data_IF_252547646162
#
_entry.id   IF_252547646162
#
_cell.length_a   1.000
_cell.length_b   1.000
_cell.length_c   1.000
_cell.angle_alpha   90.00
_cell.angle_beta   90.00
_cell.angle_gamma   90.00
#
_symmetry.space_group_name_H-M   'P 1'
#
loop_
_entity.id
_entity.type
_entity.pdbx_description
1 polymer ?
#
# COMPACT_ATOMS: atom_id res chain seq x y z
N UNK A 1 10.75 -44.04 -11.57
CA UNK A 1 10.36 -43.00 -10.97
C UNK A 1 8.81 -42.85 -11.45
N UNK A 2 8.43 -42.85 -10.16
CA UNK A 2 6.83 -42.32 -8.88
C UNK A 2 6.77 -41.80 -9.37
N UNK A 3 5.64 -40.94 -10.21
CA UNK A 3 4.48 -39.64 -10.16
C UNK A 3 3.62 -40.12 -8.79
N UNK A 4 4.17 -39.68 -8.00
CA UNK A 4 3.17 -39.52 -6.41
C UNK A 4 1.92 -38.60 -6.97
N UNK A 5 0.83 -39.05 -7.63
CA UNK A 5 -0.31 -38.73 -7.66
C UNK A 5 -0.50 -38.01 -6.26
N UNK A 6 -1.02 -36.75 -5.57
CA UNK A 6 -1.46 -35.99 -4.94
C UNK A 6 -3.15 -36.62 -4.85
N UNK A 7 -3.65 -37.47 -4.34
CA UNK A 7 -4.48 -38.13 -4.19
C UNK A 7 -5.18 -37.67 -2.70
N UNK A 8 -5.78 -36.43 -2.95
CA UNK A 8 -6.78 -35.78 -2.21
C UNK A 8 -7.49 -36.35 -1.99
N UNK A 9 -8.43 -36.94 -1.31
CA UNK A 9 -9.74 -37.60 -1.26
C UNK A 9 -10.86 -36.64 -2.00
N UNK A 10 -11.45 -37.18 -2.80
CA UNK A 10 -12.49 -36.51 -3.77
C UNK A 10 -13.47 -35.78 -2.56
N UNK A 11 -13.51 -36.34 -1.49
CA UNK A 11 -14.69 -35.49 -0.38
C UNK A 11 -14.15 -34.59 0.35
N UNK A 12 -12.91 -34.31 0.24
CA UNK A 12 -12.36 -32.92 0.54
C UNK A 12 -12.03 -31.85 -0.61
N UNK A 13 -12.28 -32.00 -1.61
CA UNK A 13 -11.97 -31.25 -2.51
C UNK A 13 -14.07 -30.88 -2.71
N UNK A 14 -15.00 -31.47 -2.44
CA UNK A 14 -16.07 -31.86 -2.81
C UNK A 14 -17.02 -30.27 -1.16
N UNK A 15 -16.36 -30.85 -0.79
CA UNK A 15 -16.70 -29.77 0.92
C UNK A 15 -15.80 -28.46 0.72
N UNK A 16 -14.87 -28.46 0.28
CA UNK A 16 -14.04 -27.34 -0.10
C UNK A 16 -15.04 -26.01 -1.08
N UNK A 17 -15.48 -26.72 -2.05
CA UNK A 17 -16.03 -26.24 -2.73
C UNK A 17 -17.54 -25.66 -2.57
N UNK A 18 -18.35 -27.04 -1.54
CA UNK A 18 -19.44 -26.45 -1.45
C UNK A 18 -18.84 -24.81 0.00
N UNK A 19 -18.68 -24.92 0.58
CA UNK A 19 -18.20 -23.86 1.84
C UNK A 19 -18.41 -22.51 1.00
N UNK A 20 -16.90 -22.72 -0.08
CA UNK A 20 -16.87 -21.36 -0.81
C UNK A 20 -18.33 -20.90 -1.99
N UNK A 21 -19.01 -22.00 -2.14
CA UNK A 21 -20.26 -21.95 -3.05
C UNK A 21 -21.58 -21.51 -2.25
N UNK A 22 -21.44 -21.79 -0.91
CA UNK A 22 -22.49 -20.79 0.47
C UNK A 22 -21.60 -19.52 0.89
N UNK A 23 -20.13 -19.75 0.51
CA UNK A 23 -19.61 -17.76 1.66
C UNK A 23 -19.79 -17.10 0.20
N UNK A 24 -19.81 -17.60 -1.12
CA UNK A 24 -20.03 -16.50 -2.34
C UNK A 24 -21.42 -16.24 -2.49
N UNK A 25 -22.29 -16.91 -2.18
CA UNK A 25 -24.06 -16.92 -2.15
C UNK A 25 -24.55 -16.21 -1.19
N UNK A 26 -23.77 -15.61 0.28
CA UNK A 26 -24.00 -14.64 1.01
C UNK A 26 -23.25 -13.48 0.58
N UNK A 27 -22.41 -13.10 -0.56
CA UNK A 27 -21.62 -11.40 -0.84
C UNK A 27 -22.46 -11.40 -1.95
N UNK A 28 -23.30 -12.16 -2.72
CA UNK A 28 -24.16 -11.47 -3.97
C UNK A 28 -25.50 -11.40 -3.57
N UNK A 29 -26.08 -10.25 -4.33
CA UNK A 29 -27.67 -10.97 -3.76
C UNK A 29 -28.76 -12.21 -4.41
N UNK A 30 -29.99 -12.52 -3.39
CA UNK A 30 -30.03 -13.62 -3.75
C UNK A 30 -30.54 -14.12 -5.51
N UNK A 31 -30.98 -12.73 -6.26
CA UNK A 31 -31.18 -12.94 -7.72
C UNK A 31 -30.35 -13.65 -8.79
N UNK A 32 -29.01 -13.97 -8.45
CA UNK A 32 -27.96 -14.21 -9.11
C UNK A 32 -27.91 -15.63 -8.93
N UNK A 33 -28.92 -17.02 -9.23
CA UNK A 33 -29.22 -18.28 -9.02
C UNK A 33 -27.66 -18.85 -9.82
N UNK A 34 -27.14 -17.97 -10.75
CA UNK A 34 -25.81 -18.67 -11.49
C UNK A 34 -24.66 -18.10 -11.37
N UNK A 35 -24.22 -18.27 -10.27
CA UNK A 35 -22.59 -18.28 -10.51
C UNK A 35 -22.15 -19.26 -11.17
N UNK A 36 -22.28 -19.47 -12.49
CA UNK A 36 -21.44 -20.26 -13.43
C UNK A 36 -20.00 -20.30 -13.01
N UNK A 37 -19.49 -21.35 -12.52
CA UNK A 37 -18.18 -21.43 -11.82
C UNK A 37 -17.82 -22.05 -13.41
N UNK A 38 -16.97 -21.39 -14.10
CA UNK A 38 -16.55 -21.87 -15.53
C UNK A 38 -15.41 -22.93 -15.51
N UNK A 39 -16.28 -23.83 -15.76
CA UNK A 39 -15.87 -25.41 -16.20
C UNK A 39 -15.62 -26.09 -17.27
N UNK A 40 -14.54 -26.08 -17.62
CA UNK A 40 -14.09 -26.77 -18.87
C UNK A 40 -12.57 -26.34 -19.74
N UNK A 41 -11.37 -26.58 -18.56
CA UNK A 41 -9.96 -27.14 -18.93
C UNK A 41 -8.94 -27.31 -18.28
N UNK A 42 -7.60 -27.68 -18.20
CA UNK A 42 -6.91 -28.04 -17.40
C UNK A 42 -6.30 -26.42 -16.47
N UNK A 43 -6.31 -25.09 -17.35
CA UNK A 43 -5.81 -24.52 -16.46
C UNK A 43 -6.90 -23.81 -15.90
N UNK A 44 -8.34 -24.07 -16.31
CA UNK A 44 -9.36 -23.57 -14.98
C UNK A 44 -9.63 -24.63 -14.16
N UNK A 45 -8.79 -25.43 -13.87
CA UNK A 45 -8.80 -25.99 -12.54
C UNK A 45 -7.76 -25.49 -11.63
N UNK A 46 -6.47 -25.31 -12.21
CA UNK A 46 -5.95 -23.89 -11.16
C UNK A 46 -6.16 -22.75 -11.12
N UNK A 47 -6.80 -22.20 -11.80
CA UNK A 47 -7.64 -21.36 -11.86
C UNK A 47 -8.97 -21.18 -10.79
N UNK A 48 -9.75 -22.46 -10.89
CA UNK A 48 -10.78 -22.61 -10.36
C UNK A 48 -10.39 -22.68 -8.80
N UNK A 49 -9.20 -23.43 -8.47
CA UNK A 49 -8.51 -23.98 -7.31
C UNK A 49 -7.91 -22.67 -6.38
N UNK A 50 -7.53 -21.74 -7.19
CA UNK A 50 -7.22 -20.09 -6.68
C UNK A 50 -8.69 -19.75 -5.98
N UNK A 51 -9.42 -19.36 -6.71
CA UNK A 51 -10.83 -19.01 -6.26
C UNK A 51 -11.05 -19.58 -5.23
N UNK A 52 -11.07 -21.05 -5.04
CA UNK A 52 -11.79 -21.90 -3.99
C UNK A 52 -11.01 -21.15 -2.82
N UNK A 53 -9.67 -21.48 -2.88
CA UNK A 53 -8.89 -20.98 -1.95
C UNK A 53 -9.01 -19.64 -1.41
N UNK A 54 -9.18 -18.92 -2.05
CA UNK A 54 -8.95 -17.23 -1.97
C UNK A 54 -10.42 -17.16 -0.74
N UNK A 55 -11.53 -17.52 -1.48
CA UNK A 55 -12.88 -17.64 -0.99
C UNK A 55 -12.97 -18.19 0.62
N UNK A 56 -12.24 -19.89 0.49
CA UNK A 56 -12.19 -20.52 2.32
C UNK A 56 -11.16 -19.30 3.19
N UNK A 57 -10.04 -18.48 2.60
CA UNK A 57 -9.21 -17.82 3.01
C UNK A 57 -10.17 -16.41 3.54
N UNK A 58 -10.65 -16.02 2.93
CA UNK A 58 -11.24 -15.01 3.29
C UNK A 58 -12.89 -15.20 4.28
N UNK A 59 -13.65 -16.54 3.97
CA UNK A 59 -14.27 -16.90 4.85
C UNK A 59 -13.83 -16.71 6.08
N UNK A 60 -12.35 -17.63 6.40
CA UNK A 60 -12.03 -17.58 7.89
C UNK A 60 -11.58 -16.29 8.17
N UNK A 61 -11.17 -15.39 7.60
CA UNK A 61 -10.96 -14.17 8.14
C UNK A 61 -12.46 -13.50 8.51
N UNK A 62 -13.65 -13.43 8.14
CA UNK A 62 -15.00 -13.15 8.39
C UNK A 62 -15.55 -14.13 9.43
N UNK A 63 -14.82 -15.37 9.26
CA UNK A 63 -15.65 -15.92 10.90
C UNK A 63 -14.18 -15.47 12.26
N UNK A 64 -13.09 -15.57 11.90
CA UNK A 64 -12.19 -15.29 13.06
C UNK A 64 -12.49 -13.67 13.98
N UNK A 65 -12.68 -12.95 13.08
CA UNK A 65 -12.90 -11.68 13.47
C UNK A 65 -14.52 -11.11 13.52
N UNK A 66 -15.57 -11.90 13.62
CA UNK A 66 -16.57 -12.24 13.18
C UNK A 66 -17.38 -10.91 12.53
N UNK A 67 -16.84 -10.79 11.83
CA UNK A 67 -17.43 -9.46 10.74
C UNK A 67 -18.64 -9.15 10.57
N UNK A 68 -19.49 -8.30 10.15
CA UNK A 68 -21.02 -8.02 9.42
C UNK A 68 -21.18 -7.70 7.75
N UNK A 69 -21.49 -8.74 6.93
CA UNK A 69 -21.31 -8.51 5.83
C UNK A 69 -22.18 -7.62 5.22
N UNK A 70 -21.92 -7.13 4.17
CA UNK A 70 -22.68 -6.47 2.88
C UNK A 70 -22.23 -7.29 1.68
N UNK A 71 -23.51 -6.71 0.85
CA UNK A 71 -23.02 -7.30 -0.37
C UNK A 71 -22.53 -6.75 -1.54
N UNK A 72 -21.14 -7.14 -2.44
CA UNK A 72 -20.93 -7.47 -3.17
C UNK A 72 -21.03 -6.36 -4.60
N UNK A 73 -20.63 -5.40 -5.22
CA UNK A 73 -21.42 -5.34 -6.40
C UNK A 73 -20.59 -6.10 -7.39
N UNK A 74 -21.19 -7.21 -8.27
CA UNK A 74 -20.96 -7.75 -9.30
C UNK A 74 -19.54 -7.22 -10.41
N UNK A 75 -19.94 -5.99 -10.48
CA UNK A 75 -18.94 -5.49 -11.09
C UNK A 75 -17.32 -5.19 -10.66
N UNK A 76 -17.13 -5.32 -9.00
CA UNK A 76 -16.12 -5.90 -8.74
C UNK A 76 -15.60 -6.51 -8.03
N UNK A 77 -16.93 -7.97 -7.95
CA UNK A 77 -16.41 -9.15 -7.35
C UNK A 77 -15.72 -10.09 -8.64
N UNK A 78 -16.80 -10.03 -10.05
CA UNK A 78 -16.20 -10.72 -10.97
C UNK A 78 -14.52 -10.18 -11.53
N UNK A 79 -14.31 -9.16 -11.27
CA UNK A 79 -12.80 -8.82 -11.86
C UNK A 79 -11.84 -9.40 -10.89
N UNK A 80 -12.37 -9.32 -9.35
CA UNK A 80 -11.49 -9.41 -8.54
C UNK A 80 -11.21 -10.81 -8.23
N UNK A 81 -12.30 -11.92 -8.60
CA UNK A 81 -12.47 -13.49 -8.64
C UNK A 81 -11.62 -13.89 -9.77
N UNK A 82 -11.71 -13.34 -10.83
CA UNK A 82 -11.27 -13.47 -11.92
C UNK A 82 -9.35 -13.56 -12.01
N UNK A 83 -8.99 -12.12 -11.72
CA UNK A 83 -7.34 -11.64 -11.31
C UNK A 83 -6.81 -12.52 -10.03
N UNK A 84 -7.39 -12.56 -9.21
CA UNK A 84 -7.32 -13.42 -8.17
C UNK A 84 -6.76 -14.79 -8.53
N UNK A 85 -7.62 -15.46 -9.43
CA UNK A 85 -7.61 -17.00 -9.92
C UNK A 85 -6.16 -17.03 -10.49
N UNK A 86 -5.55 -15.96 -11.49
CA UNK A 86 -3.89 -16.45 -11.91
C UNK A 86 -2.93 -15.83 -10.76
N UNK A 87 -3.09 -15.65 -9.63
CA UNK A 87 -2.68 -15.81 -8.39
C UNK A 87 -1.69 -16.77 -8.07
N UNK A 88 -0.30 -16.79 -7.95
CA UNK A 88 0.45 -18.10 -7.62
C UNK A 88 1.13 -17.90 -6.31
N UNK A 89 1.83 -16.56 -6.06
CA UNK A 89 2.40 -16.70 -5.23
C UNK A 89 1.44 -16.39 -3.39
N UNK A 90 1.30 -17.17 -2.12
CA UNK A 90 0.57 -17.52 -1.55
C UNK A 90 0.57 -16.48 -0.52
N UNK A 91 1.61 -15.18 -0.25
CA UNK A 91 1.38 -13.85 0.27
C UNK A 91 0.49 -13.27 -0.47
N UNK A 92 0.44 -13.01 -1.91
CA UNK A 92 -0.13 -12.37 -2.68
C UNK A 92 -1.73 -12.52 -2.31
N UNK A 93 -2.48 -14.01 -2.41
CA UNK A 93 -3.24 -14.60 -2.87
C UNK A 93 -3.78 -14.06 -1.09
N UNK A 94 -3.25 -14.41 -0.30
CA UNK A 94 -3.46 -13.69 1.22
C UNK A 94 -4.04 -12.35 1.13
N UNK A 95 -3.63 -11.17 0.56
CA UNK A 95 -3.73 -10.24 0.21
C UNK A 95 -5.26 -10.15 -0.61
N UNK A 96 -5.37 -10.92 -1.64
CA UNK A 96 -6.56 -10.96 -2.45
C UNK A 96 -7.56 -11.63 -1.55
N UNK A 97 -7.36 -12.52 -0.22
CA UNK A 97 -8.78 -12.50 0.33
C UNK A 97 -9.02 -11.23 1.51
N UNK A 98 -7.64 -10.76 1.93
CA UNK A 98 -8.54 -9.44 2.45
C UNK A 98 -8.82 -8.67 2.19
N UNK A 99 -8.48 -8.10 0.96
CA UNK A 99 -8.81 -7.45 -0.13
C UNK A 99 -11.00 -7.69 -0.15
N UNK A 100 -11.32 -9.08 -0.27
CA UNK A 100 -12.53 -9.42 -0.44
C UNK A 100 -12.86 -8.84 0.92
N UNK A 101 -12.42 -9.52 2.07
CA UNK A 101 -13.11 -9.21 3.25
C UNK A 101 -12.92 -7.87 3.44
N UNK A 102 -12.32 -7.07 3.06
CA UNK A 102 -12.45 -5.59 3.82
C UNK A 102 -13.21 -4.76 2.75
N UNK A 103 -13.60 -5.28 1.47
CA UNK A 103 -14.59 -4.70 0.55
C UNK A 103 -15.91 -5.39 0.84
N UNK A 104 -16.13 -6.65 1.36
CA UNK A 104 -17.84 -7.43 1.97
C UNK A 104 -17.68 -6.44 3.78
N UNK A 105 -16.64 -5.81 4.26
CA UNK A 105 -17.12 -5.85 5.42
C UNK A 105 -18.00 -4.33 5.64
N UNK A 106 -19.44 -4.29 6.02
CA UNK A 106 -20.32 -3.36 6.35
C UNK A 106 -19.91 -1.77 7.20
N UNK A 107 -18.83 -2.68 7.74
CA UNK A 107 -18.41 -1.00 8.65
C UNK A 107 -17.25 -0.28 7.66
N UNK A 108 -16.91 -0.82 6.61
CA UNK A 108 -15.60 -0.12 5.74
C UNK A 108 -16.49 0.04 4.66
N UNK A 109 -16.31 1.51 3.79
CA UNK A 109 -16.54 1.63 2.67
C UNK A 109 -15.28 1.53 1.51
N UNK A 110 -14.96 0.57 1.50
CA UNK A 110 -13.70 0.03 0.34
C UNK A 110 -14.19 -0.48 -0.78
N UNK A 111 -15.01 -0.73 -1.56
CA UNK A 111 -15.99 -1.52 -2.49
C UNK A 111 -15.57 -0.40 -3.55
N UNK A 112 -14.36 -0.15 -4.13
CA UNK A 112 -14.00 0.35 -5.20
C UNK A 112 -13.19 -0.40 -6.43
N UNK A 113 -13.89 -0.59 -7.51
CA UNK A 113 -13.05 -1.68 -8.99
C UNK A 113 -11.64 -1.17 -8.90
N UNK A 114 -10.76 -0.29 -8.64
CA UNK A 114 -9.47 0.26 -8.72
C UNK A 114 -8.43 -0.76 -7.70
N UNK A 115 -9.04 -1.68 -6.71
CA UNK A 115 -8.17 -1.74 -6.20
C UNK A 115 -7.58 -3.61 -6.97
N UNK A 116 -8.61 -4.17 -7.12
CA UNK A 116 -7.86 -5.52 -7.86
C UNK A 116 -7.16 -5.49 -8.97
N UNK A 117 -7.48 -4.19 -10.18
CA UNK A 117 -6.54 -3.91 -10.65
C UNK A 117 -4.65 -3.35 -10.01
N UNK A 118 -5.17 -3.20 -9.45
CA UNK A 118 -3.86 -2.66 -8.40
C UNK A 118 -3.13 -3.77 -7.83
N UNK A 119 -3.48 -4.51 -7.24
CA UNK A 119 -3.11 -5.72 -6.87
C UNK A 119 -2.53 -6.85 -7.61
N UNK A 120 -3.81 -6.99 -9.31
CA UNK A 120 -2.86 -7.87 -9.87
C UNK A 120 -1.96 -7.33 -10.97
N UNK A 121 -0.90 -6.04 -10.85
CA UNK A 121 -0.25 -5.75 -11.47
C UNK A 121 1.17 -5.36 -10.37
N UNK A 122 1.03 -5.58 -9.65
CA UNK A 122 2.54 -5.58 -8.45
C UNK A 122 2.92 -6.72 -8.00
N UNK A 123 4.29 -6.22 -7.66
CA UNK A 123 5.33 -7.97 -7.36
C UNK A 123 5.19 -8.04 -5.78
N UNK A 124 5.03 -9.01 -5.36
CA UNK A 124 5.46 -9.02 -3.63
C UNK A 124 6.57 -8.45 -3.10
N UNK A 125 7.51 -7.99 -3.50
CA UNK A 125 8.81 -6.77 -3.28
C UNK A 125 8.08 -5.45 -3.16
N UNK A 126 7.72 -5.30 -4.23
CA UNK A 126 6.51 -3.63 -4.33
C UNK A 126 5.29 -3.88 -3.19
N UNK A 127 4.55 -4.19 -2.93
CA UNK A 127 3.96 -5.00 -2.16
C UNK A 127 4.69 -4.29 -0.59
N UNK A 128 5.55 -5.18 -0.28
CA UNK A 128 6.49 -4.97 1.11
C UNK A 128 6.92 -3.92 0.81
N UNK A 129 7.66 -2.84 -0.02
CA UNK A 129 8.40 -1.72 0.49
C UNK A 129 7.16 -0.75 0.26
N UNK A 130 5.80 -0.78 -0.27
CA UNK A 130 5.03 0.68 -0.15
C UNK A 130 4.43 0.15 1.33
N UNK A 131 4.36 -1.21 2.40
CA UNK A 131 4.09 -0.98 3.38
C UNK A 131 5.49 -0.82 4.54
N UNK A 132 6.18 -0.57 4.62
CA UNK A 132 7.45 -0.38 4.49
C UNK A 132 7.57 1.23 4.55
N UNK A 133 6.87 1.73 3.97
CA UNK A 133 6.49 3.14 2.88
C UNK A 133 5.76 3.90 3.90
N UNK A 134 4.87 3.35 4.09
CA UNK A 134 3.94 3.31 4.95
C UNK A 134 4.36 3.76 6.65
N UNK A 135 5.08 3.04 7.06
CA UNK A 135 5.66 2.95 8.29
C UNK A 135 6.54 4.21 8.32
N UNK A 136 7.22 4.38 7.29
CA UNK A 136 8.07 5.59 7.44
C UNK A 136 7.63 6.89 7.42
N UNK A 137 6.39 6.94 6.56
CA UNK A 137 5.44 8.10 6.93
C UNK A 137 5.04 7.99 7.95
N UNK A 138 3.96 7.55 8.71
CA UNK A 138 3.45 7.18 10.17
C UNK A 138 4.73 7.82 10.89
N UNK A 139 5.56 7.30 11.11
CA UNK A 139 6.60 7.97 12.11
C UNK A 139 6.92 9.28 11.66
N UNK A 140 7.04 9.66 10.41
CA UNK A 140 7.27 10.85 10.23
C UNK A 140 6.17 11.78 10.67
N UNK A 141 4.95 11.63 10.60
CA UNK A 141 3.43 12.14 11.16
C UNK A 141 3.64 12.29 12.52
N UNK A 142 3.80 11.25 12.91
CA UNK A 142 3.66 11.38 14.29
C UNK A 142 5.00 12.66 15.16
N UNK A 143 6.30 12.49 14.16
CA UNK A 143 7.46 13.34 14.50
C UNK A 143 6.93 14.64 14.48
N UNK A 144 6.32 14.97 13.61
CA UNK A 144 5.82 16.10 12.92
C UNK A 144 4.40 16.85 14.08
N UNK A 145 3.94 16.12 14.55
CA UNK A 145 3.13 16.09 15.50
C UNK A 145 3.12 16.46 17.10
N UNK A 146 4.56 15.69 17.36
CA UNK A 146 4.93 15.50 18.83
C UNK A 146 6.10 17.49 18.58
N UNK A 147 6.37 17.89 17.38
CA UNK A 147 7.28 19.08 16.99
C UNK A 147 6.25 20.18 17.42
N UNK A 148 4.91 20.03 17.07
CA UNK A 148 4.02 21.19 17.30
C UNK A 148 3.42 21.22 18.23
N UNK A 149 2.98 20.14 19.26
CA UNK A 149 2.41 19.96 20.38
C UNK A 149 3.26 20.63 21.50
N UNK A 150 5.33 20.21 21.65
CA UNK A 150 6.25 21.50 21.75
C UNK A 150 6.29 22.65 21.45
N UNK A 151 5.72 23.18 20.21
CA UNK A 151 5.52 24.03 20.06
C UNK A 151 4.75 25.77 21.08
N UNK A 152 3.49 24.48 21.03
CA UNK A 152 2.20 24.84 21.55
C UNK A 152 2.47 25.02 23.15
N UNK A 153 3.33 24.35 23.71
CA UNK A 153 3.68 24.65 25.14
C UNK A 153 4.56 24.93 25.64
N UNK A 154 5.07 25.62 25.14
CA UNK A 154 6.55 26.70 25.34
C UNK A 154 6.54 28.09 24.48
N UNK A 155 5.61 28.44 24.02
CA UNK A 155 5.64 29.84 23.80
C UNK A 155 6.44 30.74 23.20
N UNK A 156 7.02 29.98 22.22
CA UNK A 156 7.88 30.42 21.05
C UNK A 156 9.02 29.96 21.70
N UNK A 157 9.76 30.52 23.55
CA UNK A 157 10.91 30.74 23.64
C UNK A 157 11.69 29.19 23.22
N UNK A 158 10.52 28.02 22.37
CA UNK A 158 11.36 26.81 22.52
C UNK A 158 12.14 27.10 20.91
N UNK A 159 11.75 27.63 20.03
CA UNK A 159 12.56 27.45 18.46
C UNK A 159 14.05 27.87 18.78
N UNK A 160 15.09 28.63 19.70
CA UNK A 160 16.24 28.71 19.95
C UNK A 160 16.72 27.80 20.70
N UNK A 161 16.23 26.65 21.28
CA UNK A 161 16.76 25.16 21.98
C UNK A 161 17.33 24.51 20.67
N UNK A 162 18.66 24.03 20.57
CA UNK A 162 19.67 23.51 19.99
C UNK A 162 18.40 22.12 19.89
N UNK A 163 18.10 21.51 20.37
CA UNK A 163 17.61 19.95 20.48
C UNK A 163 16.08 20.32 18.80
N UNK A 164 15.38 21.27 19.39
CA UNK A 164 14.41 21.70 18.59
C UNK A 164 14.54 22.31 17.17
N UNK A 165 15.63 22.51 16.68
CA UNK A 165 16.39 23.19 15.80
C UNK A 165 16.80 22.39 14.98
N UNK A 166 17.62 20.59 15.58
CA UNK A 166 17.97 19.55 15.11
C UNK A 166 16.54 18.45 14.06
N UNK A 167 16.27 18.44 15.67
CA UNK A 167 15.04 17.86 15.47
C UNK A 167 13.99 18.06 14.32
N UNK A 168 13.69 20.09 13.90
CA UNK A 168 13.04 20.28 13.13
C UNK A 168 13.96 20.21 11.69
N UNK A 169 15.21 20.25 11.68
CA UNK A 169 16.15 20.25 10.76
C UNK A 169 16.11 18.81 9.71
N UNK A 170 15.78 17.72 10.81
CA UNK A 170 15.55 16.06 10.68
C UNK A 170 14.24 16.29 9.83
N UNK A 171 13.04 16.90 10.24
CA UNK A 171 11.95 16.81 9.62
C UNK A 171 11.88 17.67 8.31
N UNK A 172 12.29 18.60 8.05
CA UNK A 172 13.06 19.64 6.91
C UNK A 172 13.50 18.82 6.00
N UNK A 173 14.61 17.74 6.67
CA UNK A 173 15.08 16.28 5.41
C UNK A 173 13.90 15.96 4.67
N UNK A 174 12.90 15.21 5.05
CA UNK A 174 12.11 14.45 4.91
C UNK A 174 11.53 15.09 4.11
N UNK A 175 10.92 15.82 4.42
CA UNK A 175 9.99 16.42 3.60
C UNK A 175 10.29 17.20 2.18
N UNK A 176 11.80 17.53 2.02
CA UNK A 176 12.29 17.86 0.95
C UNK A 176 12.62 16.31 0.45
N UNK A 177 13.47 15.62 0.59
CA UNK A 177 13.99 14.11 0.40
C UNK A 177 13.05 13.20 -0.01
N UNK A 178 12.26 12.99 1.15
CA UNK A 178 10.95 12.00 1.10
C UNK A 178 12.30 10.71 1.79
N UNK A 179 11.80 9.32 0.69
CA UNK A 179 12.14 8.16 1.40
C UNK A 179 12.68 7.33 0.09
N UNK A 180 13.86 6.87 0.12
CA UNK A 180 14.40 5.56 -0.32
C UNK A 180 13.28 4.74 -0.20
N UNK A 181 13.28 3.94 -1.68
CA UNK A 181 12.59 2.79 -1.86
C UNK A 181 13.44 1.94 -2.26
N UNK A 182 13.85 0.52 -1.84
CA UNK A 182 14.73 -0.95 -2.09
C UNK A 182 14.08 -1.65 -3.06
N UNK A 183 14.05 -0.64 -3.93
CA UNK A 183 13.38 -2.19 -5.30
C UNK A 183 14.01 -1.32 -6.67
N UNK A 184 13.78 -2.33 -7.83
CA UNK A 184 14.65 -1.98 -9.08
C UNK A 184 13.82 -0.76 -10.18
N UNK A 185 14.46 -0.05 -10.86
CA UNK A 185 14.39 1.22 -11.46
C UNK A 185 12.67 0.86 -12.15
N UNK A 186 12.30 -0.37 -12.94
CA UNK A 186 11.16 -0.42 -13.62
C UNK A 186 10.12 -0.96 -12.45
N UNK A 187 10.07 -1.09 -10.90
CA UNK A 187 9.65 -1.27 -10.15
C UNK A 187 9.31 -0.07 -9.60
N UNK A 188 10.15 0.88 -9.01
CA UNK A 188 9.46 2.42 -9.39
C UNK A 188 8.54 2.82 -9.99
N UNK A 189 9.23 2.56 -11.20
CA UNK A 189 8.30 2.95 -12.30
C UNK A 189 6.80 2.59 -12.57
N UNK A 190 6.60 1.26 -11.95
CA UNK A 190 5.34 0.53 -12.11
C UNK A 190 4.71 1.08 -11.11
N UNK A 191 5.52 1.29 -9.32
CA UNK A 191 4.59 1.80 -8.47
C UNK A 191 3.91 3.55 -8.59
N UNK A 192 5.09 4.18 -9.71
CA UNK A 192 4.39 5.66 -10.59
C UNK A 192 3.37 5.51 -10.98
N UNK A 193 3.59 4.53 -12.19
CA UNK A 193 2.47 4.67 -13.46
C UNK A 193 1.06 4.26 -12.33
N UNK A 194 1.21 3.54 -11.49
CA UNK A 194 0.25 3.11 -10.79
C UNK A 194 -0.60 3.81 -9.87
N UNK A 195 -0.01 5.00 -9.82
CA UNK A 195 -0.04 6.09 -9.09
C UNK A 195 -0.73 6.07 -7.08
N UNK A 196 0.45 4.40 -6.95
CA UNK A 196 0.45 4.33 -5.67
C UNK A 196 1.67 4.72 -4.98
N UNK A 197 3.09 5.75 -5.26
CA UNK A 197 3.73 6.27 -4.89
C UNK A 197 3.58 7.74 -5.50
N UNK A 198 4.67 8.71 -5.27
CA UNK A 198 4.76 10.23 -5.63
C UNK A 198 6.26 10.55 -5.39
N UNK A 199 6.69 10.92 -6.87
CA UNK A 199 7.95 11.24 -6.72
C UNK A 199 7.86 12.90 -6.49
N UNK A 200 9.20 12.95 -5.56
CA UNK A 200 9.60 14.14 -5.23
C UNK A 200 10.30 15.12 -6.06
N UNK A 201 9.99 16.42 -6.29
CA UNK A 201 11.34 17.02 -7.39
C UNK A 201 12.97 16.50 -6.87
N UNK A 202 13.36 16.86 -7.70
CA UNK A 202 14.90 16.68 -7.64
C UNK A 202 15.33 18.09 -6.55
N UNK A 203 16.69 17.70 -5.86
CA UNK A 203 17.71 18.66 -5.03
C UNK A 203 18.04 19.77 -6.01
N UNK A 204 17.43 21.26 -5.73
CA UNK A 204 17.83 22.24 -6.35
C UNK A 204 19.36 22.83 -5.70
N UNK A 205 20.36 23.18 -5.67
CA UNK A 205 21.51 23.57 -5.09
C UNK A 205 21.73 24.91 -5.80
N UNK A 206 21.71 26.09 -4.99
CA UNK A 206 21.85 27.64 -5.56
C UNK A 206 23.14 27.82 -5.00
N UNK A 207 24.64 27.81 -6.06
CA UNK A 207 25.45 28.23 -5.59
C UNK A 207 25.14 29.98 -5.26
N UNK A 208 25.67 30.18 -4.16
CA UNK A 208 25.61 31.33 -4.05
C UNK A 208 27.10 31.62 -3.30
N UNK A 209 27.70 32.62 -3.84
CA UNK A 209 29.13 33.26 -3.84
C UNK A 209 29.03 34.97 -3.29
N UNK A 210 30.22 35.16 -2.59
CA UNK A 210 29.55 36.60 -1.59
C UNK A 210 31.09 37.52 -2.25
N UNK A 211 31.11 38.59 -3.05
CA UNK A 211 32.12 39.49 -3.55
C UNK A 211 32.05 40.94 -2.42
N UNK A 212 32.61 41.56 -2.34
CA UNK A 212 32.98 42.41 -1.68
C UNK A 212 33.47 41.98 -0.02
N UNK A 213 34.41 42.73 0.37
CA UNK A 213 35.51 42.57 1.87
C UNK A 213 36.68 42.60 1.62
N UNK A 214 37.18 44.09 0.97
CA UNK A 214 38.54 44.43 1.71
C UNK A 214 38.26 46.03 1.85
N UNK A 215 39.01 46.34 2.47
CA UNK A 215 39.15 47.70 2.76
C UNK A 215 37.41 48.78 3.38
N UNK A 216 38.13 49.53 4.46
CA UNK A 216 37.28 50.57 5.24
C UNK A 216 36.60 51.65 4.40
N UNK A 217 35.18 51.70 4.78
CA UNK A 217 34.36 52.71 4.59
C UNK A 217 33.25 52.36 3.13
N UNK A 218 32.18 51.57 3.33
CA UNK A 218 31.57 51.82 2.44
C UNK A 218 31.56 50.59 1.45
N UNK A 219 31.21 49.41 1.68
CA UNK A 219 31.09 48.48 0.83
C UNK A 219 29.66 47.51 0.97
N UNK A 220 28.25 47.74 0.72
CA UNK A 220 27.28 47.01 1.36
C UNK A 220 27.80 45.77 0.79
N UNK A 221 27.94 44.44 1.47
CA UNK A 221 27.58 42.99 0.92
C UNK A 221 27.40 42.98 0.15
N UNK A 222 27.34 42.31 -1.22
CA UNK A 222 26.32 42.03 -2.42
C UNK A 222 26.73 40.24 -2.53
N UNK A 223 25.33 39.41 -2.40
CA UNK A 223 25.25 38.00 -2.48
C UNK A 223 24.82 37.70 -4.15
N UNK A 224 25.99 36.92 -4.66
CA UNK A 224 25.07 36.98 -6.03
C UNK A 224 25.21 35.18 -6.19
N UNK A 225 23.49 35.03 -7.01
CA UNK A 225 23.55 33.50 -6.98
C UNK A 225 24.19 33.22 -8.93
N UNK A 226 24.93 32.35 -8.66
CA UNK A 226 25.11 31.88 -10.34
C UNK A 226 24.64 31.22 -11.09
N UNK A 227 24.40 29.76 -10.78
CA UNK A 227 23.62 28.88 -11.71
C UNK A 227 22.86 28.12 -10.14
N UNK A 228 21.31 27.47 -10.61
CA UNK A 228 21.13 26.46 -9.99
C UNK A 228 21.18 24.99 -10.60
N UNK A 229 21.83 24.12 -10.04
CA UNK A 229 22.08 22.66 -10.41
C UNK A 229 21.19 21.93 -10.22
N UNK A 230 20.31 20.92 -10.83
CA UNK A 230 19.66 19.61 -10.43
C UNK A 230 20.51 18.44 -10.26
N UNK A 231 20.40 17.56 -9.70
CA UNK A 231 20.89 16.71 -8.99
C UNK A 231 19.32 15.59 -10.13
N UNK A 232 19.63 15.19 -11.21
CA UNK A 232 18.10 14.53 -11.23
C UNK A 232 18.41 13.26 -10.71
N UNK A 233 19.33 12.83 -10.09
CA UNK A 233 19.07 11.28 -9.76
C UNK A 233 18.92 11.31 -7.64
N UNK A 234 18.88 12.05 -7.16
CA UNK A 234 18.60 12.44 -5.72
C UNK A 234 17.37 12.89 -5.46
N UNK A 235 16.45 12.16 -5.92
CA UNK A 235 15.05 12.55 -5.56
C UNK A 235 14.70 11.42 -4.53
N UNK A 236 13.70 11.38 -3.47
CA UNK A 236 13.08 10.34 -3.15
C UNK A 236 11.42 10.18 -3.17
N UNK A 237 10.81 9.36 -2.59
CA UNK A 237 9.36 9.25 -2.63
C UNK A 237 8.67 9.40 -1.57
N UNK A 238 7.52 9.11 -1.74
CA UNK A 238 5.88 9.57 -0.61
C UNK A 238 5.14 8.78 -1.15
N UNK A 239 4.38 8.40 -0.04
CA UNK A 239 3.07 7.54 -0.18
C UNK A 239 1.89 8.52 -0.92
N UNK A 240 1.20 8.16 -1.69
CA UNK A 240 -0.30 8.55 -2.21
C UNK A 240 -1.52 8.28 -1.36
N UNK A 241 -2.56 8.94 -1.54
CA UNK A 241 -3.72 8.43 -0.82
C UNK A 241 -4.26 7.51 -1.68
N UNK A 242 -3.84 6.97 -2.64
CA UNK A 242 -4.23 6.26 -3.23
C UNK A 242 -3.39 4.37 -3.07
N UNK A 243 -2.36 4.72 -2.80
CA UNK A 243 -1.37 3.87 -1.87
C UNK A 243 -1.62 3.42 -0.44
N UNK A 244 -1.99 4.26 0.09
CA UNK A 244 -2.96 4.07 1.45
C UNK A 244 -4.06 3.19 1.51
N UNK A 245 -4.67 4.04 1.23
CA UNK A 245 -5.73 3.01 0.66
C UNK A 245 -6.13 1.62 0.32
N UNK A 246 -5.09 1.03 -0.82
CA UNK A 246 -4.92 0.32 -1.07
C UNK A 246 -3.96 -0.73 -0.46
N UNK A 247 -3.06 -0.34 0.19
CA UNK A 247 -2.79 -1.49 1.16
C UNK A 247 -3.68 -1.31 2.92
N UNK A 248 -4.52 -0.40 2.87
CA UNK A 248 -5.71 -0.98 3.74
C UNK A 248 -6.92 -1.79 3.76
N UNK A 249 -6.77 -1.94 2.26
CA UNK A 249 -7.59 -2.66 1.41
C UNK A 249 -6.82 -3.83 1.61
N UNK A 250 -5.40 -4.18 1.14
CA UNK A 250 -5.15 -5.47 1.18
C UNK A 250 -5.20 -6.26 2.86
N UNK A 251 -4.79 -5.17 3.73
CA UNK A 251 -4.61 -5.90 5.08
C UNK A 251 -5.62 -6.01 6.05
N UNK A 252 -5.78 -6.66 6.68
CA UNK A 252 -6.82 -6.43 8.06
C UNK A 252 -6.63 -6.13 8.94
N UNK A 253 -6.94 -5.33 9.75
CA UNK A 253 -6.31 -4.45 11.25
C UNK A 253 -5.94 -5.33 12.13
N UNK A 254 -5.07 -6.19 12.97
CA UNK A 254 -4.57 -7.07 13.79
C UNK A 254 -5.25 -6.14 14.83
N UNK A 255 -6.69 -6.67 15.82
CA UNK A 255 -6.74 -6.31 17.03
C UNK A 255 -5.44 -6.27 17.96
N UNK A 256 -4.78 -4.58 18.16
CA UNK A 256 -4.34 -4.50 19.22
C UNK A 256 -4.58 -5.69 20.53
N UNK A 257 -4.02 -6.56 20.61
CA UNK A 257 -4.10 -7.75 21.96
C UNK A 257 -3.85 -6.34 23.03
N UNK A 258 -4.95 -6.07 23.72
CA UNK A 258 -5.30 -5.71 24.59
C UNK A 258 -4.28 -6.05 26.03
N UNK A 259 -3.10 -5.63 26.37
CA UNK A 259 -2.56 -5.79 27.40
C UNK A 259 -2.38 -4.69 28.30
#
# INVERSE_FOLDING_TARGET
MENKEFNIKSSTVEKGLELAKEFLGKLISPTIEEVGLLMSDNIKFLRFKNQVRILLKAKEYVESKNLTLTEIPIKILVPLLEKASLENNESLQDKWAKMLVNMVNSEKNLQNQIFPYLLSQISIEEFNELKELIIKENNFAKRKLELTDLKVKLDDKYSFKKETKDFKAELDKVERNGFWLSLEGFEHENLLRLGLIKRLPPKIYIEEFKTGGNNDYESSEQWHQIEAEYDFDDFGYRISDLGLKFIETCEIEEEKASH
#
